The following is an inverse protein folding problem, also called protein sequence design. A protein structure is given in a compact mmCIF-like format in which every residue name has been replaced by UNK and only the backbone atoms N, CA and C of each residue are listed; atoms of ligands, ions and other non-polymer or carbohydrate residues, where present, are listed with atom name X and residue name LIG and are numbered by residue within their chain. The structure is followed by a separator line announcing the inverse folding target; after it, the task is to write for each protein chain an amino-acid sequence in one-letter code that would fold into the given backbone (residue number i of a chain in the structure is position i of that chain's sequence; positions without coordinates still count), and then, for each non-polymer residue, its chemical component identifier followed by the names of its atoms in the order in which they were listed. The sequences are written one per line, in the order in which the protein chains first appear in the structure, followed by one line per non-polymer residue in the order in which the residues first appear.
data_IF_749022927102
#
_entry.id   IF_749022927102
#
_cell.length_a   1.000
_cell.length_b   1.000
_cell.length_c   1.000
_cell.angle_alpha   90.00
_cell.angle_beta   90.00
_cell.angle_gamma   90.00
#
_symmetry.space_group_name_H-M   'P 1'
#
loop_
_entity.id
_entity.type
_entity.pdbx_description
1 polymer ?
#
# COMPACT_ATOMS: atom_id res chain seq x y z
N UNK A 1 22.08 -6.29 5.89
CA UNK A 1 21.50 -4.73 6.40
C UNK A 1 20.45 -4.18 6.78
N UNK A 2 20.38 -3.72 7.98
CA UNK A 2 19.60 -3.28 8.50
C UNK A 2 18.44 -2.09 7.50
N UNK A 3 17.42 -2.43 7.92
CA UNK A 3 15.98 -1.10 6.67
C UNK A 3 16.98 -0.04 6.90
N UNK A 4 16.11 0.95 6.20
CA UNK A 4 16.19 2.73 6.80
C UNK A 4 15.16 3.34 7.01
N UNK A 5 14.39 3.80 7.57
CA UNK A 5 13.52 4.32 7.48
C UNK A 5 12.64 5.94 8.01
N UNK A 6 11.42 6.12 7.51
CA UNK A 6 11.00 7.58 8.19
C UNK A 6 10.12 7.81 8.73
N UNK A 7 9.80 8.90 9.13
CA UNK A 7 8.22 9.27 9.50
C UNK A 7 7.55 10.46 8.90
N UNK A 8 6.19 10.06 8.39
CA UNK A 8 5.61 10.71 7.22
C UNK A 8 4.46 11.21 7.71
N UNK A 9 3.91 12.48 8.38
CA UNK A 9 2.55 12.97 8.80
C UNK A 9 1.53 12.74 7.64
N UNK A 10 0.50 12.01 8.18
CA UNK A 10 -0.49 12.17 6.61
C UNK A 10 -1.91 12.21 7.36
N UNK A 11 -2.95 12.59 6.67
CA UNK A 11 -4.44 12.50 7.18
C UNK A 11 -4.95 11.06 7.86
N UNK A 12 -4.41 9.95 7.38
CA UNK A 12 -4.32 8.75 7.69
C UNK A 12 -3.59 8.35 9.19
N UNK A 13 -2.99 9.52 9.39
CA UNK A 13 -2.19 9.07 10.35
C UNK A 13 -0.03 9.27 10.17
N UNK A 14 0.37 9.35 11.29
CA UNK A 14 1.88 9.12 11.25
C UNK A 14 2.64 7.49 10.18
N UNK A 15 2.79 7.81 8.94
CA UNK A 15 3.07 6.36 8.11
C UNK A 15 4.67 6.27 8.84
N UNK A 16 4.94 4.81 8.76
CA UNK A 16 6.38 4.99 8.89
C UNK A 16 7.11 4.55 7.38
N UNK A 17 7.98 4.54 6.82
CA UNK A 17 8.40 4.01 5.42
C UNK A 17 9.59 3.69 5.81
N UNK A 18 9.73 2.18 5.27
CA UNK A 18 11.38 1.82 5.18
C UNK A 18 11.99 1.47 3.51
N UNK A 19 13.01 1.27 3.22
CA UNK A 19 14.15 1.36 2.41
C UNK A 19 15.00 0.46 2.45
N UNK A 20 15.26 0.11 1.42
CA UNK A 20 17.21 -0.45 1.12
C UNK A 20 17.49 0.44 0.04
N UNK A 21 19.05 0.14 -0.05
CA UNK A 21 19.81 1.05 -0.64
C UNK A 21 18.82 1.32 -1.80
N UNK A 22 18.06 0.55 -2.50
CA UNK A 22 17.95 0.35 -4.13
C UNK A 22 16.20 1.05 -4.32
N UNK A 23 15.58 0.55 -3.17
CA UNK A 23 14.04 0.97 -3.21
C UNK A 23 13.15 0.85 -2.26
N UNK A 24 11.85 1.29 -2.10
CA UNK A 24 11.55 1.42 -1.26
C UNK A 24 10.84 -0.30 -0.62
N UNK A 25 10.60 -0.76 0.92
CA UNK A 25 10.24 -1.79 1.07
C UNK A 25 9.02 -1.86 1.95
N UNK A 26 8.33 -0.78 2.15
CA UNK A 26 7.28 -1.24 3.06
C UNK A 26 6.97 0.44 3.44
N UNK A 27 5.42 0.18 3.91
CA UNK A 27 4.94 1.49 4.03
C UNK A 27 3.85 1.02 5.60
N UNK A 28 4.05 1.71 6.62
CA UNK A 28 3.27 0.60 7.84
C UNK A 28 2.18 2.44 8.10
N UNK A 29 0.74 1.91 8.66
CA UNK A 29 0.02 2.53 9.06
C UNK A 29 0.13 2.38 10.86
N UNK A 30 -0.22 3.77 11.64
CA UNK A 30 0.00 3.58 13.03
C UNK A 30 -1.34 2.20 13.72
N UNK A 31 -2.17 1.93 12.64
CA UNK A 31 -3.45 1.24 13.51
C UNK A 31 -3.39 0.17 12.77
N UNK A 32 -2.35 -0.34 12.12
CA UNK A 32 -2.40 -1.52 11.25
C UNK A 32 -1.83 -2.84 12.21
N UNK A 33 -2.74 -4.01 12.20
CA UNK A 33 -2.63 -5.41 12.36
C UNK A 33 -0.78 -5.85 12.55
N UNK A 34 -0.41 -5.01 11.34
CA UNK A 34 0.83 -5.65 11.36
C UNK A 34 1.83 -4.01 11.69
N UNK A 35 1.18 -3.36 12.43
CA UNK A 35 1.92 -2.02 12.83
C UNK A 35 3.78 -1.82 12.79
N UNK A 36 3.74 -0.91 12.57
CA UNK A 36 5.13 -0.69 12.18
C UNK A 36 5.82 -1.43 13.45
N UNK A 37 6.34 -2.49 13.27
CA UNK A 37 7.35 -3.09 14.77
C UNK A 37 8.14 -1.56 15.43
N UNK A 38 8.21 -1.84 16.56
CA UNK A 38 8.98 -0.88 17.20
C UNK A 38 9.88 -0.52 16.57
N UNK A 39 10.13 0.96 15.89
CA UNK A 39 11.25 1.19 15.64
C UNK A 39 12.61 0.90 15.96
N UNK A 40 12.86 0.99 17.31
CA UNK A 40 13.85 0.79 18.22
C UNK A 40 14.55 -1.13 18.61
N UNK A 41 12.89 -1.65 18.29
CA UNK A 41 13.63 -2.94 18.55
C UNK A 41 13.58 -3.97 17.02
N UNK A 42 13.26 -3.06 15.79
CA UNK A 42 13.54 -4.38 14.44
C UNK A 42 14.74 -4.29 14.10
N UNK A 43 15.66 -2.90 14.84
CA UNK A 43 17.10 -2.89 13.97
C UNK A 43 17.57 -2.18 12.74
N UNK A 44 16.17 -1.42 12.68
CA UNK A 44 15.55 -0.39 11.58
C UNK A 44 16.54 1.04 11.65
N UNK A 45 17.30 1.49 10.88
CA UNK A 45 17.91 2.87 11.34
C UNK A 45 17.34 4.17 10.93
N UNK A 46 17.11 5.25 11.48
CA UNK A 46 16.72 6.14 11.10
C UNK A 46 17.15 6.95 9.68
N UNK A 47 16.89 7.45 9.16
CA UNK A 47 17.51 7.88 7.57
C UNK A 47 18.43 8.90 8.33
N UNK A 48 19.61 9.42 7.40
CA UNK A 48 20.28 10.74 7.44
C UNK A 48 19.95 11.68 6.33
N UNK A 49 20.51 12.88 6.13
CA UNK A 49 20.34 13.56 5.12
C UNK A 49 20.80 13.26 4.44
N UNK A 50 22.08 11.94 3.77
CA UNK A 50 21.81 11.17 2.66
C UNK A 50 22.10 10.20 2.20
N UNK A 51 22.82 9.69 1.48
CA UNK A 51 23.01 8.52 1.53
C UNK A 51 21.95 7.74 0.36
N UNK A 52 22.13 6.14 -0.46
CA UNK A 52 20.87 5.78 -1.31
C UNK A 52 19.77 5.71 -0.80
N UNK A 53 19.59 4.99 0.74
CA UNK A 53 18.20 4.70 0.95
C UNK A 53 17.50 6.20 1.35
N UNK A 54 18.12 6.92 2.35
CA UNK A 54 17.60 8.26 1.92
C UNK A 54 17.16 9.12 0.86
N UNK A 55 17.72 8.93 -0.28
CA UNK A 55 17.21 9.54 -1.38
C UNK A 55 15.92 8.79 -1.30
N UNK A 56 15.73 7.18 -1.78
CA UNK A 56 14.69 6.67 -1.81
C UNK A 56 13.70 7.27 -0.99
N UNK A 57 13.89 7.47 -0.04
CA UNK A 57 13.06 7.57 1.57
C UNK A 57 12.13 9.66 1.16
N UNK A 58 13.02 9.82 0.37
CA UNK A 58 12.63 11.23 0.30
C UNK A 58 11.99 11.38 -0.90
N UNK A 59 12.13 10.82 -2.02
CA UNK A 59 11.02 10.29 -3.41
C UNK A 59 10.03 9.99 -3.10
N UNK A 60 9.62 8.99 -1.98
CA UNK A 60 8.81 8.05 -1.58
C UNK A 60 7.86 9.22 -0.75
N UNK A 61 8.12 9.86 0.27
CA UNK A 61 7.74 11.03 0.99
C UNK A 61 7.20 12.24 0.12
N UNK A 62 7.80 12.38 -0.63
CA UNK A 62 7.54 13.57 -1.78
C UNK A 62 6.18 13.19 -2.90
N UNK A 63 6.12 11.71 -2.80
CA UNK A 63 5.11 11.11 -3.75
C UNK A 63 4.00 10.67 -3.41
N UNK A 64 3.86 10.28 -1.77
CA UNK A 64 3.41 10.32 -0.87
C UNK A 64 2.31 11.56 -0.53
N UNK A 65 3.26 12.93 -0.41
CA UNK A 65 2.72 14.53 0.03
C UNK A 65 1.59 15.03 -1.23
N UNK A 66 2.49 14.49 -2.15
CA UNK A 66 1.80 14.63 -3.51
C UNK A 66 0.58 14.15 -3.40
N UNK A 67 0.11 12.64 -3.43
CA UNK A 67 -1.08 12.20 -3.18
C UNK A 67 -2.38 12.32 -2.34
N UNK A 68 -1.52 12.86 -0.96
CA UNK A 68 -2.78 13.29 0.05
C UNK A 68 -2.64 14.69 -0.64
N UNK A 69 -2.15 15.67 -1.03
CA UNK A 69 -2.43 16.86 -1.43
C UNK A 69 -3.65 16.56 -3.19
N UNK A 70 -3.53 15.72 -3.16
CA UNK A 70 -4.35 15.32 -4.85
C UNK A 70 -3.87 16.00 -5.78
N UNK A 71 -2.10 16.51 -6.01
CA UNK A 71 -1.32 16.46 -7.29
C UNK A 71 -1.10 15.03 -7.65
N UNK A 72 -0.86 14.11 -7.14
CA UNK A 72 -0.39 13.18 -7.76
C UNK A 72 -1.42 11.65 -7.63
N UNK A 73 -1.85 11.09 -9.00
CA UNK A 73 -2.45 9.74 -8.93
C UNK A 73 -1.28 8.59 -9.74
N UNK A 74 -0.82 8.82 -9.87
CA UNK A 74 0.76 7.35 -10.16
C UNK A 74 1.72 7.65 -8.87
N UNK A 75 2.65 6.40 -8.86
CA UNK A 75 3.75 6.83 -8.10
C UNK A 75 4.73 5.82 -9.05
N UNK A 76 5.88 6.59 -9.23
CA UNK A 76 7.62 6.13 -9.91
C UNK A 76 8.53 5.78 -8.89
N UNK A 77 8.24 5.07 -8.22
CA UNK A 77 9.52 4.79 -7.07
C UNK A 77 9.94 2.91 -7.39
N UNK A 78 11.23 2.64 -7.37
CA UNK A 78 11.69 1.76 -7.16
C UNK A 78 11.30 0.91 -5.76
N UNK A 79 10.60 -0.83 -5.91
CA UNK A 79 9.32 -1.44 -5.06
C UNK A 79 10.07 -2.49 -5.02
N UNK A 80 10.54 -3.00 -4.19
CA UNK A 80 11.07 -4.05 -3.11
C UNK A 80 10.04 -4.77 -2.60
N UNK A 81 9.30 -5.54 -2.41
CA UNK A 81 8.53 -6.75 -1.69
C UNK A 81 8.80 -7.65 -1.25
N UNK A 82 8.57 -8.34 -0.62
CA UNK A 82 8.97 -9.69 0.32
C UNK A 82 7.52 -10.50 -0.21
N UNK A 83 7.57 -11.62 -0.93
CA UNK A 83 6.69 -12.19 -1.16
C UNK A 83 6.92 -13.57 -1.95
N UNK A 84 5.56 -14.52 -2.07
CA UNK A 84 6.03 -15.67 -3.01
C UNK A 84 5.56 -15.41 -4.25
N UNK A 85 5.75 -16.25 -5.21
CA UNK A 85 5.14 -15.88 -6.66
C UNK A 85 4.03 -15.31 -6.75
N UNK A 86 3.21 -15.78 -5.91
CA UNK A 86 1.76 -15.64 -6.11
C UNK A 86 1.25 -14.20 -5.95
N UNK A 87 1.89 -13.85 -4.58
CA UNK A 87 1.27 -12.55 -3.63
C UNK A 87 2.24 -11.62 -5.05
N UNK A 88 3.31 -12.16 -5.57
CA UNK A 88 3.53 -11.01 -6.31
C UNK A 88 2.95 -10.61 -7.59
N UNK A 89 2.08 -11.62 -8.05
CA UNK A 89 1.32 -11.71 -8.77
C UNK A 89 -0.21 -10.78 -8.69
N UNK A 90 -0.46 -11.17 -7.72
CA UNK A 90 -1.53 -10.24 -7.02
C UNK A 90 -1.38 -8.79 -6.77
N UNK A 91 0.07 -8.56 -6.02
CA UNK A 91 0.85 -7.13 -5.68
C UNK A 91 0.89 -6.39 -7.30
N UNK A 92 1.50 -7.46 -8.44
CA UNK A 92 1.68 -6.73 -10.14
C UNK A 92 0.56 -6.14 -10.40
N UNK A 93 -0.79 -7.35 -10.23
CA UNK A 93 -2.32 -6.94 -10.61
C UNK A 93 -2.68 -5.63 -9.94
N UNK A 94 -2.63 -5.65 -8.42
CA UNK A 94 -3.04 -4.17 -8.29
C UNK A 94 -2.96 -2.59 -8.68
N UNK A 95 -1.12 -3.36 -9.03
CA UNK A 95 -0.58 -1.60 -9.22
C UNK A 95 -1.58 -1.34 -10.97
N UNK A 96 -2.12 -1.95 -11.63
CA UNK A 96 -2.87 -1.77 -12.63
C UNK A 96 -4.45 -1.34 -12.45
N UNK A 97 -4.53 -1.30 -11.68
CA UNK A 97 -6.07 -0.27 -10.77
C UNK A 97 -5.78 1.11 -10.75
N UNK A 98 -6.87 1.66 -11.65
CA UNK A 98 -6.12 2.62 -12.00
C UNK A 98 -7.34 3.43 -10.23
N UNK A 99 -6.24 4.88 -10.52
CA UNK A 99 -7.02 5.95 -9.34
C UNK A 99 -8.14 6.48 -9.55
N UNK A 100 -9.45 6.17 -8.25
CA UNK A 100 -10.84 6.19 -8.80
C UNK A 100 -11.15 5.30 -9.25
N UNK A 101 -10.49 4.01 -8.95
CA UNK A 101 -12.05 3.20 -9.23
C UNK A 101 -11.70 1.95 -8.47
N UNK A 102 -12.40 0.73 -8.50
CA UNK A 102 -12.12 -0.39 -7.49
C UNK A 102 -12.72 -1.27 -8.74
N UNK A 103 -12.34 -2.63 -8.07
CA UNK A 103 -11.76 -3.60 -8.38
C UNK A 103 -12.60 -4.84 -7.14
N UNK A 104 -12.95 -6.28 -7.49
CA UNK A 104 -13.82 -6.87 -6.81
C UNK A 104 -12.49 -8.23 -6.47
N UNK A 105 -12.44 -8.99 -5.08
CA UNK A 105 -11.48 -9.82 -5.42
C UNK A 105 -11.94 -10.98 -6.15
N UNK A 106 -13.02 -11.01 -6.68
CA UNK A 106 -13.27 -11.88 -7.15
C UNK A 106 -13.32 -11.82 -8.99
N UNK A 107 -13.28 -10.61 -9.13
CA UNK A 107 -12.92 -10.06 -10.40
C UNK A 107 -11.29 -10.17 -10.43
N UNK A 108 -10.41 -10.16 -9.86
CA UNK A 108 -8.81 -10.32 -9.69
C UNK A 108 -8.90 -11.16 -9.63
N UNK A 109 -9.23 -12.50 -9.09
CA UNK A 109 -8.66 -13.78 -9.40
C UNK A 109 -9.60 -14.54 -10.22
N UNK A 110 -10.66 -13.59 -11.07
CA UNK A 110 -10.97 -14.28 -12.65
C UNK A 110 -9.45 -13.81 -13.40
N UNK A 111 -9.35 -12.62 -13.59
CA UNK A 111 -8.08 -11.99 -14.26
C UNK A 111 -6.93 -12.49 -13.82
N UNK A 112 -6.77 -13.06 -13.16
CA UNK A 112 -5.46 -13.92 -12.83
C UNK A 112 -5.70 -15.42 -13.44
N UNK A 113 -6.19 -15.85 -14.21
CA UNK A 113 -6.64 -16.83 -14.58
C UNK A 113 -7.25 -18.23 -13.44
N UNK A 114 -7.65 -17.61 -12.13
CA UNK A 114 -8.33 -18.74 -11.43
C UNK A 114 -9.33 -18.55 -10.72
N UNK A 115 -10.99 -18.15 -11.19
CA UNK A 115 -11.93 -17.99 -10.69
C UNK A 115 -11.75 -18.19 -8.93
N UNK A 116 -11.49 -19.56 -8.79
CA UNK A 116 -11.54 -20.33 -7.37
C UNK A 116 -10.50 -19.83 -6.33
N UNK A 117 -9.64 -18.68 -7.14
CA UNK A 117 -8.52 -17.95 -6.11
C UNK A 117 -8.80 -17.18 -5.15
N UNK A 118 -10.58 -16.38 -5.19
CA UNK A 118 -10.84 -15.19 -4.21
C UNK A 118 -10.13 -15.17 -3.13
N UNK A 119 -10.44 -16.09 -2.43
CA UNK A 119 -9.31 -16.15 -1.34
C UNK A 119 -8.32 -15.93 -0.70
N UNK A 120 -7.76 -16.48 -1.51
CA UNK A 120 -6.18 -16.34 -1.76
C UNK A 120 -5.59 -14.92 -2.23
N UNK A 121 -6.42 -14.53 -2.89
CA UNK A 121 -6.41 -13.31 -3.63
C UNK A 121 -6.39 -11.95 -2.14
N UNK A 122 -7.48 -12.49 -1.71
CA UNK A 122 -7.76 -11.90 -0.54
C UNK A 122 -6.37 -11.49 0.50
N UNK A 123 -6.09 -12.83 0.97
CA UNK A 123 -4.84 -13.08 2.00
C UNK A 123 -3.70 -12.39 1.09
N UNK A 124 -3.40 -12.65 -0.45
CA UNK A 124 -2.25 -11.66 -0.69
C UNK A 124 -2.36 -10.45 -0.79
N UNK A 125 -3.92 -9.69 -0.95
CA UNK A 125 -3.85 -8.57 -0.68
C UNK A 125 -3.64 -7.80 0.61
N UNK A 126 -4.02 -8.66 1.54
CA UNK A 126 -3.98 -8.15 2.94
C UNK A 126 -2.25 -8.07 3.74
N UNK A 127 -1.28 -8.96 2.98
CA UNK A 127 -0.57 -8.88 3.06
C UNK A 127 0.34 -8.08 2.09
N UNK A 128 0.05 -6.69 1.70
CA UNK A 128 1.10 -6.33 0.93
C UNK A 128 1.23 -5.45 1.64
N UNK A 129 3.17 -5.35 1.57
CA UNK A 129 4.13 -4.61 2.69
C UNK A 129 3.52 -3.15 2.33
N UNK A 130 3.77 -2.94 0.58
CA UNK A 130 3.59 -1.58 0.30
C UNK A 130 2.31 -0.69 -0.11
N UNK A 131 1.14 -0.34 0.99
CA UNK A 131 -0.29 0.11 0.51
C UNK A 131 0.02 1.36 0.58
N UNK A 132 -0.94 1.80 -0.32
CA UNK A 132 -1.23 3.08 -0.99
C UNK A 132 -0.58 3.22 -2.29
N UNK A 133 0.88 2.87 -2.41
CA UNK A 133 1.51 3.13 -3.97
C UNK A 133 1.69 1.81 -4.63
N UNK A 134 1.06 0.58 -3.79
CA UNK A 134 0.50 -0.76 -4.07
C UNK A 134 -1.14 -0.59 -3.87
N UNK A 135 -2.16 -0.24 -4.60
CA UNK A 135 -3.66 0.56 -4.50
C UNK A 135 -4.26 -0.95 -3.47
N UNK A 136 -4.02 -1.78 -2.62
CA UNK A 136 -4.85 -2.92 -1.90
C UNK A 136 -6.30 -2.44 -1.31
N UNK A 137 -6.32 -0.82 -1.27
CA UNK A 137 -7.48 -0.39 -0.56
C UNK A 137 -8.44 -0.39 -2.09
N UNK A 138 -7.87 -0.57 -3.07
CA UNK A 138 -9.35 -0.31 -4.41
C UNK A 138 -9.87 -1.70 -4.35
N UNK A 139 -9.72 -2.99 -3.73
CA UNK A 139 -10.17 -4.08 -3.94
C UNK A 139 -11.56 -4.26 -3.03
N UNK A 140 -12.30 -4.06 -3.42
CA UNK A 140 -14.32 -4.77 -2.56
C UNK A 140 -14.68 -6.06 -2.42
N UNK A 141 -15.34 -6.25 -1.99
CA UNK A 141 -16.44 -7.17 -2.02
C UNK A 141 -17.11 -7.03 -2.71
N UNK A 142 -17.73 -8.33 -3.32
CA UNK A 142 -18.59 -8.28 -4.72
C UNK A 142 -19.58 -7.43 -4.85
N UNK A 143 -20.05 -6.98 -3.90
CA UNK A 143 -21.15 -6.15 -4.00
C UNK A 143 -20.83 -4.83 -3.40
N UNK A 144 -19.62 -4.48 -3.37
CA UNK A 144 -18.90 -3.30 -3.18
C UNK A 144 -18.67 -3.12 -1.18
N UNK A 145 -19.02 -3.87 -0.87
CA UNK A 145 -18.63 -3.89 0.79
C UNK A 145 -16.97 -3.38 1.11
N UNK A 146 -16.83 -2.94 2.25
CA UNK A 146 -15.67 -2.49 2.01
C UNK A 146 -14.78 -4.30 3.74
N UNK A 147 -13.84 -4.47 3.06
CA UNK A 147 -13.41 -5.80 3.85
C UNK A 147 -12.04 -5.67 3.41
N UNK A 148 -11.31 -6.37 5.00
CA UNK A 148 -9.99 -6.41 5.00
C UNK A 148 -9.00 -5.43 4.53
N UNK A 149 -8.51 -4.55 5.32
CA UNK A 149 -7.65 -3.91 5.07
C UNK A 149 -6.84 -3.72 6.51
N UNK A 150 -5.38 -4.04 6.45
CA UNK A 150 -4.30 -4.04 7.29
C UNK A 150 -4.21 -2.47 7.54
N UNK A 151 -4.45 -1.61 7.44
CA UNK A 151 -4.82 -0.51 8.02
C UNK A 151 -5.66 0.19 9.19
N UNK A 152 -6.89 -0.51 8.66
CA UNK A 152 -8.50 -0.63 8.92
C UNK A 152 -8.89 0.15 8.54
N UNK A 153 -10.57 -0.26 8.49
CA UNK A 153 -11.52 -0.21 7.59
C UNK A 153 -11.82 1.70 7.23
N UNK A 154 -11.48 2.37 8.45
CA UNK A 154 -11.73 3.39 8.24
C UNK A 154 -10.69 4.00 7.46
N UNK A 155 -9.51 3.83 7.53
CA UNK A 155 -8.19 4.08 6.61
C UNK A 155 -8.63 3.78 5.44
N UNK A 156 -8.88 2.70 4.63
CA UNK A 156 -9.52 2.51 3.54
C UNK A 156 -10.93 3.16 3.03
N UNK A 157 -11.62 3.44 4.01
CA UNK A 157 -12.99 4.50 3.53
C UNK A 157 -12.26 5.70 2.97
N UNK A 158 -11.62 6.42 3.92
CA UNK A 158 -10.90 7.59 3.70
C UNK A 158 -10.14 7.39 2.34
N UNK A 159 -8.88 6.92 1.88
CA UNK A 159 -8.45 6.66 0.61
C UNK A 159 -9.36 6.13 -0.39
N UNK A 160 -10.08 5.34 -0.51
CA UNK A 160 -11.61 5.74 -1.57
C UNK A 160 -11.96 6.86 -1.79
N UNK A 161 -12.99 7.24 -0.31
CA UNK A 161 -13.29 9.09 -0.37
C UNK A 161 -12.40 9.93 -1.04
N UNK A 162 -11.39 9.80 -0.76
CA UNK A 162 -9.76 10.31 -1.01
C UNK A 162 -9.95 10.67 -2.76
N UNK A 163 -9.39 9.17 -3.11
CA UNK A 163 -10.02 9.31 -4.64
C UNK A 163 -11.35 9.16 -5.24
N UNK A 164 -12.36 9.43 -5.05
CA UNK A 164 -13.20 9.68 -5.27
C UNK A 164 -14.08 8.06 -5.92
N UNK A 165 -13.47 7.50 -5.95
CA UNK A 165 -14.12 6.03 -5.83
C UNK A 165 -15.29 5.64 -4.99
N UNK A 166 -15.29 6.02 -3.98
CA UNK A 166 -17.02 5.87 -3.36
C UNK A 166 -18.28 5.98 -3.76
N UNK A 167 -17.45 7.05 -4.55
CA UNK A 167 -19.15 8.02 -5.24
C UNK A 167 -19.67 7.00 -6.58
N UNK A 168 -18.25 6.47 -6.86
CA UNK A 168 -18.78 4.98 -7.91
C UNK A 168 -19.77 3.37 -7.22
N UNK A 169 -19.66 3.69 -5.72
CA UNK A 169 -20.01 2.45 -5.28
C UNK A 169 -21.48 2.88 -5.02
N UNK A 170 -22.11 3.88 -5.42
CA UNK A 170 -23.56 3.93 -5.04
C UNK A 170 -23.64 4.94 -3.74
N UNK A 171 -22.54 5.26 -3.40
CA UNK A 171 -23.30 5.43 -1.51
C UNK A 171 -24.06 6.99 -1.45
#
# INVERSE_FOLDING_TARGET
MPLTFTRLPTPVGELVLTASDTALTGVYFPTSRRGPPPTHQSGWVEAGVSGPAAEVLVRARRQLEEYFARTRTTFDLPLEALGSAFEHRVWNALRQIPYGTTTSYGALAKQLGDKHATRAVGLANGKNPIPIIVPCHRVVGAKGELTGFGGGLDTKRWLLEHEGALIQLGA
#
